data_IF_298203680108
#
_entry.id   IF_298203680108
#
_cell.length_a   1.000
_cell.length_b   1.000
_cell.length_c   1.000
_cell.angle_alpha   90.00
_cell.angle_beta   90.00
_cell.angle_gamma   90.00
#
_symmetry.space_group_name_H-M   'P 1'
#
loop_
_entity.id
_entity.type
_entity.pdbx_description
1 polymer ?
#
# COMPACT_ATOMS: atom_id res chain seq x y z
N UNK A 1 -2.48 -19.71 8.15
CA UNK A 1 -3.28 -18.24 8.58
C UNK A 1 -2.67 -16.89 7.82
N UNK A 2 -1.09 -16.57 8.79
CA UNK A 2 -0.51 -16.13 8.35
C UNK A 2 -0.79 -15.54 6.48
N UNK A 3 -0.12 -16.32 5.30
CA UNK A 3 -0.73 -15.83 4.00
C UNK A 3 -1.85 -15.47 3.42
N UNK A 4 -2.77 -16.04 4.12
CA UNK A 4 -3.94 -15.49 3.83
C UNK A 4 -4.64 -13.97 4.25
N UNK A 5 -4.17 -13.73 5.42
CA UNK A 5 -3.92 -12.32 6.54
C UNK A 5 -2.71 -11.68 5.69
N UNK A 6 -2.34 -11.98 4.94
CA UNK A 6 -0.99 -11.11 4.51
C UNK A 6 -1.76 -10.85 2.90
N UNK A 7 -2.06 -11.53 2.37
CA UNK A 7 -2.91 -11.69 0.95
C UNK A 7 -4.23 -10.64 0.91
N UNK A 8 -5.21 -10.59 1.97
CA UNK A 8 -6.23 -9.96 2.38
C UNK A 8 -5.38 -8.34 2.35
N UNK A 9 -5.06 -8.41 3.62
CA UNK A 9 -4.50 -7.10 4.32
C UNK A 9 -3.89 -6.11 2.71
N UNK A 10 -2.69 -7.09 2.68
CA UNK A 10 -1.78 -5.94 1.97
C UNK A 10 -2.07 -6.12 0.06
N UNK A 11 -2.91 -7.00 -0.06
CA UNK A 11 -2.65 -7.30 -1.44
C UNK A 11 -4.21 -6.91 -2.18
N UNK A 12 -5.44 -7.17 -1.35
CA UNK A 12 -6.86 -6.71 -1.40
C UNK A 12 -6.60 -5.61 -0.72
N UNK A 13 -7.23 -5.29 0.61
CA UNK A 13 -7.60 -4.23 0.99
C UNK A 13 -6.72 -2.95 1.03
N UNK A 14 -5.60 -3.09 0.69
CA UNK A 14 -4.70 -1.99 0.90
C UNK A 14 -5.20 -1.21 -0.12
N UNK A 15 -4.80 -1.99 -1.47
CA UNK A 15 -4.68 -1.28 -2.92
C UNK A 15 -6.30 -1.19 -2.94
N UNK A 16 -7.31 -1.76 -2.79
CA UNK A 16 -8.79 -1.57 -2.80
C UNK A 16 -9.00 -0.15 -2.27
N UNK A 17 -8.52 0.27 -0.97
CA UNK A 17 -8.91 1.12 -0.05
C UNK A 17 -8.42 2.56 -0.58
N UNK A 18 -6.95 2.06 -1.09
CA UNK A 18 -6.43 3.62 -1.52
C UNK A 18 -6.55 3.70 -3.44
N UNK A 19 -7.33 2.96 -3.79
CA UNK A 19 -7.75 3.61 -4.86
C UNK A 19 -8.53 3.93 -4.91
N UNK A 20 -9.70 3.56 -3.74
CA UNK A 20 -11.26 3.90 -3.82
C UNK A 20 -10.67 5.54 -3.42
N UNK A 21 -9.69 6.31 -1.79
CA UNK A 21 -9.12 7.19 -2.24
C UNK A 21 -8.67 8.32 -3.20
N UNK A 22 -8.09 7.50 -4.01
CA UNK A 22 -7.41 8.22 -5.10
C UNK A 22 -8.86 8.79 -6.16
N UNK A 23 -9.75 8.33 -6.03
CA UNK A 23 -10.84 8.29 -6.98
C UNK A 23 -12.09 9.18 -5.79
N UNK A 24 -11.82 9.91 -4.62
CA UNK A 24 -12.48 10.85 -3.53
C UNK A 24 -11.25 12.25 -3.57
N UNK A 25 -10.20 11.87 -3.73
CA UNK A 25 -9.13 12.95 -2.93
C UNK A 25 -8.40 12.89 -3.99
N UNK A 26 -7.37 14.07 -4.12
CA UNK A 26 -6.56 14.17 -4.72
C UNK A 26 -4.91 12.81 -4.53
N UNK A 27 -4.01 12.41 -5.69
CA UNK A 27 -3.15 11.80 -5.40
C UNK A 27 -2.18 12.33 -4.69
N UNK A 28 -1.66 13.41 -4.06
CA UNK A 28 -1.07 14.75 -3.63
C UNK A 28 -1.52 14.31 -1.95
N UNK A 29 -3.13 14.64 -1.73
CA UNK A 29 -3.19 14.37 -0.59
C UNK A 29 -3.23 12.46 -0.19
N UNK A 30 -3.30 11.95 -0.75
CA UNK A 30 -3.02 9.92 -0.66
C UNK A 30 -1.79 10.05 -0.27
N UNK A 31 -0.71 10.84 -1.30
CA UNK A 31 0.72 10.50 -0.80
C UNK A 31 1.09 11.37 0.25
N UNK A 32 1.42 12.69 1.05
CA UNK A 32 1.01 12.80 2.24
C UNK A 32 0.73 12.25 3.21
N UNK A 33 -0.30 11.83 3.12
CA UNK A 33 -1.12 11.10 3.70
C UNK A 33 -0.48 9.55 4.58
N UNK A 34 -0.56 8.61 3.34
CA UNK A 34 0.56 7.63 3.24
C UNK A 34 1.78 7.65 3.45
N UNK A 35 2.54 8.73 3.67
CA UNK A 35 3.89 9.12 4.23
C UNK A 35 3.64 8.98 5.78
N UNK A 36 2.55 8.94 6.18
CA UNK A 36 2.47 8.06 7.75
C UNK A 36 2.49 6.67 7.91
N UNK A 37 2.41 5.85 7.13
CA UNK A 37 2.63 4.51 6.89
C UNK A 37 4.19 4.13 7.65
N UNK A 38 4.93 4.22 7.66
CA UNK A 38 6.28 3.70 8.50
C UNK A 38 5.88 4.33 10.44
N UNK A 39 5.30 5.12 10.68
CA UNK A 39 5.47 5.69 11.81
C UNK A 39 3.69 4.44 12.37
N UNK A 40 3.23 4.46 11.71
CA UNK A 40 1.84 2.89 11.72
C UNK A 40 2.67 1.35 12.04
N UNK A 41 3.62 1.53 10.87
CA UNK A 41 4.19 0.02 10.80
C UNK A 41 5.46 0.08 12.18
N UNK A 42 5.88 0.86 12.32
CA UNK A 42 7.09 0.50 13.65
C UNK A 42 6.07 0.71 14.67
N UNK A 43 4.92 1.30 15.17
CA UNK A 43 3.91 1.34 16.48
C UNK A 43 3.44 -0.21 16.20
N UNK A 44 3.02 -1.02 15.28
CA UNK A 44 2.45 -1.74 15.38
C UNK A 44 4.03 -3.13 15.50
N UNK A 45 4.74 -2.85 14.73
CA UNK A 45 6.06 -3.43 14.73
C UNK A 45 6.59 -3.91 16.28
N UNK A 46 6.84 -2.50 16.90
CA UNK A 46 6.93 -2.56 18.59
C UNK A 46 6.39 -3.27 19.51
N UNK A 47 4.89 -3.89 19.43
CA UNK A 47 4.44 -4.30 19.72
C UNK A 47 3.39 -5.62 19.48
N UNK A 48 3.69 -5.91 18.28
CA UNK A 48 3.69 -7.45 17.65
C UNK A 48 4.79 -8.27 17.28
N UNK A 49 6.14 -7.87 17.14
CA UNK A 49 7.48 -8.37 16.76
C UNK A 49 8.38 -8.14 18.25
N UNK A 50 8.64 -9.11 19.26
CA UNK A 50 9.58 -9.16 20.00
C UNK A 50 10.79 -8.62 19.36
N UNK A 51 11.64 -7.84 20.17
CA UNK A 51 12.94 -6.95 20.05
C UNK A 51 12.77 -5.56 18.99
N UNK A 52 11.45 -5.70 18.39
CA UNK A 52 11.74 -4.06 17.61
C UNK A 52 11.31 -3.41 18.48
N UNK A 53 12.52 -2.30 19.27
CA UNK A 53 12.16 -1.19 20.45
C UNK A 53 11.89 -0.04 19.43
N UNK A 54 10.93 0.31 19.68
CA UNK A 54 11.13 2.30 19.24
C UNK A 54 11.75 2.95 19.41
N UNK A 55 13.18 3.65 18.58
CA UNK A 55 14.04 3.94 18.82
C UNK A 55 13.75 5.39 18.64
N UNK A 56 14.38 6.49 19.66
CA UNK A 56 14.42 7.94 19.82
C UNK A 56 14.77 7.96 18.18
N UNK A 57 16.03 7.97 17.74
CA UNK A 57 16.42 7.83 16.21
C UNK A 57 15.41 7.67 15.04
N UNK A 58 14.44 7.15 15.33
CA UNK A 58 13.22 6.65 14.57
C UNK A 58 12.40 7.48 14.56
N UNK A 59 11.59 8.38 15.89
CA UNK A 59 10.90 9.00 16.04
C UNK A 59 11.37 10.56 15.48
N UNK A 60 12.47 10.82 15.66
CA UNK A 60 13.45 12.06 15.44
C UNK A 60 13.62 12.06 13.55
N UNK A 61 13.84 10.87 12.70
CA UNK A 61 14.35 11.09 11.68
C UNK A 61 12.50 10.88 10.89
N UNK A 62 11.35 10.25 11.67
CA UNK A 62 10.43 9.98 11.17
C UNK A 62 9.49 12.04 11.58
N UNK A 63 9.88 12.95 12.39
CA UNK A 63 9.20 14.09 12.65
C UNK A 63 10.27 14.90 11.66
N UNK A 64 11.31 14.51 10.85
CA UNK A 64 12.10 15.09 10.16
C UNK A 64 11.35 14.92 8.96
N UNK A 65 11.09 13.47 8.44
CA UNK A 65 10.70 13.20 7.28
C UNK A 65 8.73 14.06 7.78
N UNK A 66 8.02 14.18 8.02
CA UNK A 66 7.33 15.03 8.48
C UNK A 66 7.25 16.22 8.21
N UNK A 67 8.07 17.36 8.29
CA UNK A 67 8.41 18.42 8.38
C UNK A 67 8.80 18.70 6.76
N UNK A 68 9.32 17.53 6.34
CA UNK A 68 9.58 17.85 4.59
C UNK A 68 8.51 17.52 3.79
N UNK A 69 7.30 16.56 3.79
CA UNK A 69 6.31 16.57 3.25
C UNK A 69 5.22 18.03 3.91
N UNK A 70 5.52 18.53 4.85
CA UNK A 70 4.74 19.82 5.18
C UNK A 70 5.29 21.00 4.36
N UNK A 71 6.57 21.22 3.97
CA UNK A 71 7.33 22.00 3.50
C UNK A 71 7.24 21.67 1.98
N UNK A 72 6.63 20.71 1.45
CA UNK A 72 6.27 20.56 -0.07
C UNK A 72 4.84 20.86 0.03
N UNK A 73 4.11 20.42 0.77
CA UNK A 73 3.02 21.30 0.81
C UNK A 73 2.63 22.66 0.68
N UNK A 74 3.66 23.43 1.55
CA UNK A 74 3.30 25.03 1.41
C UNK A 74 3.85 25.89 0.26
N UNK A 75 4.63 25.01 -0.42
CA UNK A 75 5.00 25.37 -1.85
C UNK A 75 4.15 25.79 -3.17
N UNK A 76 2.96 25.90 -2.38
CA UNK A 76 1.79 27.03 -3.21
C UNK A 76 1.36 26.43 -4.66
N UNK A 77 1.23 25.14 -4.48
CA UNK A 77 -0.19 24.35 -5.50
C UNK A 77 -0.94 23.25 -4.80
N UNK A 78 -0.81 23.22 -3.94
CA UNK A 78 -1.69 22.14 -3.30
C UNK A 78 -3.04 22.95 -2.76
N UNK A 79 -4.03 22.83 -4.21
CA UNK A 79 -4.99 22.65 -4.10
C UNK A 79 -6.06 21.20 -2.77
N UNK A 80 -5.58 21.88 -1.45
CA UNK A 80 -6.62 21.05 -0.66
C UNK A 80 -7.99 21.25 -0.96
N UNK A 81 -8.27 20.37 -2.45
CA UNK A 81 -9.94 19.42 -1.87
C UNK A 81 -9.66 18.50 -1.10
N UNK A 82 -9.87 18.73 0.80
CA UNK A 82 -10.37 17.74 0.81
C UNK A 82 -11.76 16.82 1.10
N UNK A 83 -11.96 15.95 0.73
CA UNK A 83 -12.66 15.34 0.89
C UNK A 83 -12.97 14.30 1.74
N UNK A 84 -13.87 14.64 2.83
CA UNK A 84 -13.50 14.20 4.14
C UNK A 84 -13.17 12.52 4.12
N UNK A 85 -14.44 11.49 2.85
CA UNK A 85 -14.30 10.25 2.91
C UNK A 85 -12.77 9.89 2.18
N UNK A 86 -12.28 10.59 1.28
CA UNK A 86 -11.04 10.27 0.36
C UNK A 86 -10.10 10.22 1.70
N UNK A 87 -9.73 11.17 1.90
CA UNK A 87 -8.64 11.45 3.30
C UNK A 87 -8.96 10.33 4.62
N UNK A 88 -10.30 10.19 4.85
CA UNK A 88 -10.35 9.08 5.83
C UNK A 88 -9.77 7.68 5.19
N UNK A 89 -10.04 7.05 3.88
CA UNK A 89 -9.64 5.87 3.24
C UNK A 89 -7.73 6.01 3.49
N UNK A 90 -7.98 7.30 3.05
CA UNK A 90 -6.15 7.73 2.72
C UNK A 90 -5.48 7.51 4.22
N UNK A 91 -6.27 7.56 4.89
CA UNK A 91 -5.91 7.64 6.45
C UNK A 91 -5.64 5.82 6.69
N UNK A 92 -6.65 5.00 6.78
CA UNK A 92 -7.37 3.81 6.78
C UNK A 92 -6.12 2.92 5.99
N UNK A 93 -5.49 3.28 4.88
CA UNK A 93 -5.09 2.44 3.75
C UNK A 93 -3.27 2.12 4.56
N UNK A 94 -2.61 3.14 5.12
CA UNK A 94 -1.80 3.10 5.48
C UNK A 94 -1.31 1.84 6.64
N UNK A 95 -2.37 2.36 7.94
CA UNK A 95 -2.79 1.36 8.96
C UNK A 95 -2.99 -0.56 8.20
N UNK A 96 -3.64 -0.70 7.30
CA UNK A 96 -3.87 -2.18 6.61
C UNK A 96 -2.73 -2.31 5.99
N UNK A 97 -1.88 -1.46 5.72
CA UNK A 97 -0.50 -1.71 5.38
C UNK A 97 0.05 -2.05 6.27
N UNK A 98 0.46 -1.63 7.59
CA UNK A 98 1.37 -1.68 8.33
C UNK A 98 1.10 -3.27 9.32
N UNK A 99 -0.32 -3.41 9.31
CA UNK A 99 -0.59 -4.84 9.34
C UNK A 99 0.14 -5.91 8.69
N UNK A 100 0.08 -5.70 7.18
CA UNK A 100 0.83 -6.53 6.01
C UNK A 100 1.60 -6.60 6.35
N UNK A 101 2.67 -5.39 6.73
CA UNK A 101 4.43 -5.19 7.06
C UNK A 101 4.37 -6.12 8.28
N UNK A 102 3.99 -6.12 8.98
CA UNK A 102 4.34 -7.09 10.33
C UNK A 102 3.70 -8.63 10.15
N UNK A 103 2.99 -8.97 9.20
CA UNK A 103 2.27 -9.85 9.07
C UNK A 103 3.59 -10.70 8.53
N UNK A 104 4.33 -9.96 7.01
CA UNK A 104 4.94 -10.22 6.19
C UNK A 104 6.44 -10.73 6.71
N UNK A 105 7.00 -9.72 7.63
CA UNK A 105 8.37 -9.54 8.90
C UNK A 105 7.90 -10.79 9.74
N UNK A 106 6.86 -11.55 10.46
CA UNK A 106 6.81 -12.61 10.84
C UNK A 106 6.29 -14.09 9.46
N UNK A 107 6.08 -13.27 8.80
CA UNK A 107 6.40 -14.89 7.41
C UNK A 107 7.95 -15.13 7.20
N UNK A 108 8.66 -13.64 7.23
CA UNK A 108 10.12 -13.42 6.50
C UNK A 108 10.89 -14.54 8.17
N UNK A 109 10.53 -14.49 9.38
CA UNK A 109 11.15 -14.96 10.02
C UNK A 109 11.59 -16.75 10.49
N UNK A 110 10.16 -17.31 9.08
CA UNK A 110 9.98 -18.86 8.84
C UNK A 110 11.05 -19.42 8.21
N UNK A 111 11.21 -20.42 8.36
CA UNK A 111 12.22 -21.03 7.16
C UNK A 111 12.06 -21.48 5.69
N UNK A 112 11.07 -19.95 5.19
CA UNK A 112 10.23 -20.23 3.48
C UNK A 112 11.59 -19.53 3.09
N UNK A 113 11.41 -20.45 1.25
CA UNK A 113 12.05 -19.45 0.27
C UNK A 113 10.92 -18.51 0.47
N UNK A 114 11.49 -17.05 -0.20
CA UNK A 114 10.78 -15.71 -0.25
C UNK A 114 10.11 -15.76 -1.54
N UNK A 115 10.18 -16.81 -2.05
CA UNK A 115 9.64 -17.14 -3.50
C UNK A 115 8.77 -17.69 -3.11
N UNK A 116 8.48 -18.80 -2.44
CA UNK A 116 7.61 -19.42 -2.38
C UNK A 116 6.52 -18.97 -1.12
N UNK A 117 6.67 -17.85 -0.21
CA UNK A 117 6.08 -16.75 0.25
C UNK A 117 5.24 -15.89 -0.47
N UNK A 118 6.32 -15.23 -1.69
CA UNK A 118 5.34 -14.02 -2.18
C UNK A 118 4.22 -15.09 -3.28
N UNK A 119 4.50 -15.75 -3.81
CA UNK A 119 3.14 -16.74 -4.59
C UNK A 119 2.24 -17.19 -3.97
N UNK A 120 2.47 -17.63 -2.98
CA UNK A 120 0.92 -17.56 -1.52
C UNK A 120 0.53 -16.14 -1.48
N UNK A 121 0.88 -15.02 -1.35
CA UNK A 121 1.01 -14.33 -0.70
C UNK A 121 -0.42 -13.58 -1.67
N UNK A 122 0.57 -13.61 -2.96
CA UNK A 122 0.05 -12.92 -4.67
C UNK A 122 -1.38 -13.86 -4.83
N UNK A 123 -1.32 -15.02 -5.06
CA UNK A 123 -2.28 -16.38 -4.49
C UNK A 123 -3.71 -16.01 -4.08
N UNK A 124 -3.32 -15.86 -2.84
CA UNK A 124 -4.40 -15.37 -1.40
C UNK A 124 -5.27 -14.26 -2.00
N UNK A 125 -4.04 -13.63 -2.63
CA UNK A 125 -4.79 -11.66 -2.81
C UNK A 125 -5.83 -11.40 -4.00
N UNK A 126 -4.83 -12.12 -4.86
CA UNK A 126 -5.75 -12.62 -6.47
C UNK A 126 -7.06 -13.22 -6.41
N UNK A 127 -7.02 -14.23 -5.27
CA UNK A 127 -8.65 -14.67 -4.59
C UNK A 127 -9.48 -13.93 -4.03
N UNK A 128 -8.93 -13.03 -3.29
CA UNK A 128 -9.73 -12.16 -2.90
C UNK A 128 -10.19 -11.06 -3.22
N UNK A 129 -9.31 -10.25 -4.53
CA UNK A 129 -9.56 -9.51 -5.19
C UNK A 129 -11.04 -10.18 -6.44
N UNK A 130 -10.80 -11.07 -6.44
CA UNK A 130 -12.16 -11.40 -7.78
C UNK A 130 -13.76 -11.23 -6.77
N UNK A 131 -14.09 -11.53 -5.70
CA UNK A 131 -15.16 -11.03 -5.07
C UNK A 131 -15.85 -9.38 -5.46
N UNK A 132 -14.06 -8.87 -4.98
CA UNK A 132 -14.70 -6.89 -5.22
C UNK A 132 -14.80 -6.67 -6.55
N UNK A 133 -14.28 -8.00 -7.74
CA UNK A 133 -14.64 -7.23 -9.25
C UNK A 133 -16.29 -7.49 -9.24
N UNK A 134 -16.72 -7.96 -8.72
CA UNK A 134 -18.45 -8.24 -8.68
C UNK A 134 -18.99 -7.06 -7.88
N UNK A 135 -18.57 -6.71 -6.86
CA UNK A 135 -18.44 -5.62 -5.88
C UNK A 135 -18.71 -4.25 -7.00
N UNK A 136 -17.70 -4.02 -7.25
CA UNK A 136 -17.52 -2.47 -8.66
C UNK A 136 -17.74 -3.09 -9.86
N UNK A 137 -18.97 -2.70 -10.56
CA UNK A 137 -19.75 -2.92 -11.65
C UNK A 137 -18.32 -2.37 -12.67
N UNK A 138 -18.44 -4.24 -12.91
CA UNK A 138 -16.97 -4.58 -14.02
C UNK A 138 -17.62 -4.47 -15.17
N UNK A 139 -17.07 -3.35 -16.27
CA UNK A 139 -16.95 -3.31 -17.87
C UNK A 139 -15.80 -4.07 -18.00
N UNK A 140 -16.48 -5.32 -18.82
CA UNK A 140 -15.38 -5.99 -19.73
C UNK A 140 -14.98 -5.43 -20.99
N UNK A 141 -14.31 -4.29 -21.17
CA UNK A 141 -13.82 -3.27 -22.31
C UNK A 141 -12.45 -4.04 -22.87
N UNK A 142 -12.41 -4.94 -23.81
CA UNK A 142 -11.12 -5.11 -24.80
C UNK A 142 -10.27 -4.54 -25.45
N UNK A 143 -11.29 -2.95 -25.94
CA UNK A 143 -11.60 -1.97 -26.75
C UNK A 143 -9.84 -1.26 -25.73
N UNK A 144 -9.95 -1.11 -24.33
CA UNK A 144 -8.94 -0.17 -23.63
C UNK A 144 -7.43 -0.83 -24.26
N UNK A 145 -7.46 -2.11 -24.24
CA UNK A 145 -6.26 -2.22 -24.31
C UNK A 145 -5.74 -2.49 -25.74
N UNK A 146 -6.24 -2.18 -26.81
CA UNK A 146 -5.86 -1.72 -28.01
C UNK A 146 -4.85 -0.22 -28.11
N UNK A 147 -5.48 0.56 -27.25
CA UNK A 147 -4.57 1.98 -26.77
C UNK A 147 -2.92 1.44 -26.42
N UNK A 148 -2.00 1.92 -27.21
CA UNK A 148 -0.57 1.42 -26.77
C UNK A 148 -0.48 2.46 -25.27
N UNK A 149 -0.96 3.77 -25.05
CA UNK A 149 -0.42 4.25 -24.08
C UNK A 149 -0.93 3.14 -22.78
N UNK A 150 -2.24 2.74 -22.86
CA UNK A 150 -2.73 1.77 -21.62
C UNK A 150 -1.68 0.40 -21.46
N UNK A 151 -1.32 -0.14 -22.78
CA UNK A 151 -0.14 -1.54 -22.83
C UNK A 151 0.76 -1.05 -21.81
N UNK A 152 1.56 -0.05 -22.74
CA UNK A 152 2.99 0.55 -21.96
C UNK A 152 3.00 0.92 -20.48
N UNK A 153 1.89 1.34 -20.22
CA UNK A 153 1.47 1.79 -18.70
C UNK A 153 1.72 0.80 -17.38
N UNK A 154 0.42 -0.58 -18.31
CA UNK A 154 0.42 -1.76 -17.85
C UNK A 154 1.90 -2.73 -17.15
N UNK A 155 2.43 -2.68 -18.54
CA UNK A 155 3.78 -3.26 -18.90
C UNK A 155 4.65 -2.65 -17.91
N UNK A 156 5.08 -1.21 -17.71
CA UNK A 156 5.94 -0.30 -16.85
C UNK A 156 5.70 -1.17 -15.46
N UNK A 157 3.76 -0.62 -15.11
CA UNK A 157 3.58 -1.41 -13.43
C UNK A 157 3.75 -2.61 -13.46
N UNK A 158 3.71 -4.01 -14.42
CA UNK A 158 3.73 -5.05 -13.70
C UNK A 158 5.26 -5.78 -13.88
N UNK A 159 6.32 -5.03 -14.65
CA UNK A 159 7.36 -5.47 -15.25
C UNK A 159 8.56 -4.53 -14.31
N UNK A 160 8.42 -3.41 -14.53
CA UNK A 160 9.40 -2.22 -13.75
C UNK A 160 8.91 -2.10 -12.19
N UNK A 161 7.87 -1.92 -11.93
CA UNK A 161 7.66 -1.52 -10.69
C UNK A 161 7.24 -3.07 -9.68
N UNK A 162 6.69 -3.67 -10.51
CA UNK A 162 6.51 -5.28 -9.43
C UNK A 162 7.48 -5.98 -9.24
N UNK A 163 8.02 -6.72 -10.68
CA UNK A 163 9.04 -8.14 -10.55
C UNK A 163 10.42 -7.18 -10.48
N UNK A 164 10.09 -6.19 -10.54
CA UNK A 164 12.14 -5.92 -10.29
C UNK A 164 12.53 -5.26 -8.88
N UNK A 165 11.12 -4.62 -8.05
CA UNK A 165 11.29 -4.44 -7.00
C UNK A 165 11.13 -5.80 -5.85
N UNK A 166 10.51 -6.82 -6.47
CA UNK A 166 10.45 -8.43 -5.54
C UNK A 166 12.01 -9.36 -5.65
N UNK A 167 12.78 -8.66 -7.49
CA UNK A 167 14.04 -9.94 -7.57
C UNK A 167 14.99 -9.35 -6.60
N UNK A 168 15.22 -8.14 -6.08
CA UNK A 168 15.79 -7.17 -5.46
C UNK A 168 15.72 -7.31 -3.72
#
# INVERSE_FOLDING_TARGET
MLFIGAGLCGVTLYFLIENIALVYTLASNVGVIVSIAPFFTAVLAHFFLDGERLHKRFIVGFALALIGIILIGFNGSFILQLNPLGDLLAFVAPAVWAIYSVIMRKIGELPYHTIGATRKVFFYGLLFMLPALFLFEFHFDLGRFANMANLSNLLFLGLGASALCFVT
#
